data_IF_014067466035
#
_entry.id   IF_014067466035
#
_cell.length_a   1.000
_cell.length_b   1.000
_cell.length_c   1.000
_cell.angle_alpha   90.00
_cell.angle_beta   90.00
_cell.angle_gamma   90.00
#
_symmetry.space_group_name_H-M   'P 1'
#
loop_
_entity.id
_entity.type
_entity.pdbx_description
1 polymer ?
#
# COMPACT_ATOMS: atom_id res chain seq x y z
N UNK A 1 8.60 21.99 28.87
CA UNK A 1 8.30 21.10 28.34
C UNK A 1 9.52 20.59 27.58
N UNK A 2 9.49 19.16 27.29
CA UNK A 2 10.21 18.69 26.07
C UNK A 2 10.02 18.85 25.30
N UNK A 3 10.88 19.39 24.22
CA UNK A 3 9.92 19.81 22.64
C UNK A 3 10.18 18.04 22.32
N UNK A 4 9.07 17.84 21.75
CA UNK A 4 9.00 16.55 21.29
C UNK A 4 9.44 16.88 19.60
N UNK A 5 10.66 15.86 19.68
CA UNK A 5 11.75 15.52 18.70
C UNK A 5 10.96 15.12 17.33
N UNK A 6 10.24 15.69 16.65
CA UNK A 6 9.73 15.35 15.47
C UNK A 6 10.64 14.72 14.03
N UNK A 7 12.09 14.45 14.90
CA UNK A 7 13.17 14.23 13.99
C UNK A 7 12.98 12.72 13.88
N UNK A 8 12.75 12.03 12.56
CA UNK A 8 12.58 11.05 12.17
C UNK A 8 13.75 9.99 12.28
N UNK A 9 13.98 8.43 12.84
CA UNK A 9 15.16 7.89 13.48
C UNK A 9 16.17 8.07 11.89
N UNK A 10 16.10 7.83 10.86
CA UNK A 10 16.68 7.98 9.93
C UNK A 10 17.74 9.62 9.17
N UNK A 11 16.93 10.29 9.93
CA UNK A 11 17.40 12.10 9.73
C UNK A 11 18.46 12.09 10.40
N UNK A 12 19.15 13.12 10.65
CA UNK A 12 20.40 13.59 10.98
C UNK A 12 20.17 13.79 12.68
N UNK A 13 20.46 12.96 13.74
CA UNK A 13 20.33 13.04 15.06
C UNK A 13 21.76 14.13 15.62
N UNK A 14 20.71 14.98 17.07
CA UNK A 14 21.26 15.62 17.85
C UNK A 14 22.43 15.37 18.31
N UNK A 15 23.61 16.02 18.15
CA UNK A 15 24.73 15.35 18.47
C UNK A 15 25.67 14.66 17.36
N UNK A 16 24.71 14.67 16.09
CA UNK A 16 25.19 13.60 14.75
C UNK A 16 26.20 15.10 13.79
N UNK A 17 27.39 14.41 13.79
CA UNK A 17 28.52 15.42 12.83
C UNK A 17 27.86 15.35 11.59
N UNK A 18 27.47 16.20 10.41
CA UNK A 18 27.66 16.50 9.15
C UNK A 18 27.98 15.00 8.46
N UNK A 19 29.36 14.71 8.59
CA UNK A 19 30.24 13.48 8.45
C UNK A 19 29.85 12.13 8.61
N UNK A 20 28.97 11.99 10.30
CA UNK A 20 28.92 10.92 10.53
C UNK A 20 27.30 10.56 9.92
N UNK A 21 26.58 11.55 9.80
CA UNK A 21 25.06 11.78 8.89
C UNK A 21 25.63 10.98 7.48
N UNK A 22 26.43 11.73 6.90
CA UNK A 22 26.33 11.57 5.54
C UNK A 22 26.97 9.97 5.41
N UNK A 23 28.08 9.38 6.52
CA UNK A 23 28.33 8.03 6.35
C UNK A 23 27.21 6.98 6.58
N UNK A 24 26.33 7.60 7.59
CA UNK A 24 24.90 6.81 7.96
C UNK A 24 24.17 6.74 6.26
N UNK A 25 24.17 7.94 5.90
CA UNK A 25 23.14 8.23 4.18
C UNK A 25 23.33 7.17 3.42
N UNK A 26 24.58 7.23 3.19
CA UNK A 26 25.18 6.00 2.12
C UNK A 26 25.27 4.63 2.99
N UNK A 27 25.23 3.87 4.23
CA UNK A 27 24.83 2.95 4.73
C UNK A 27 23.84 2.61 4.21
N UNK A 28 23.03 3.30 4.59
CA UNK A 28 21.25 3.36 3.90
C UNK A 28 20.88 3.34 2.74
N UNK A 29 21.79 3.41 1.69
CA UNK A 29 21.36 3.68 0.59
C UNK A 29 22.16 1.86 0.04
N UNK A 30 23.10 1.70 0.61
CA UNK A 30 23.30 0.23 0.09
C UNK A 30 22.11 -0.92 0.21
N UNK A 31 21.21 -0.45 1.09
CA UNK A 31 20.21 -1.90 1.27
C UNK A 31 20.66 -3.21 1.74
N UNK A 32 20.28 -3.87 1.08
CA UNK A 32 20.71 -5.67 1.84
C UNK A 32 22.22 -5.67 1.72
N UNK A 33 22.87 -5.26 0.64
CA UNK A 33 24.93 -5.33 0.92
C UNK A 33 25.44 -4.66 2.04
N UNK A 34 24.78 -3.82 2.84
CA UNK A 34 25.03 -2.72 3.80
C UNK A 34 26.54 -2.87 4.48
N UNK A 35 27.56 -2.39 4.23
CA UNK A 35 28.62 -3.03 5.35
C UNK A 35 29.47 -1.82 5.52
N UNK A 36 29.95 -1.96 6.69
CA UNK A 36 31.06 -0.54 7.37
C UNK A 36 32.20 -0.70 6.89
N UNK A 37 32.59 -1.57 6.42
CA UNK A 37 33.94 -1.77 5.77
C UNK A 37 33.44 -0.99 4.12
N UNK A 38 32.53 -1.46 3.50
CA UNK A 38 32.56 -0.97 2.06
C UNK A 38 32.06 1.09 2.80
N UNK A 39 31.35 0.86 3.04
CA UNK A 39 31.05 2.42 3.80
C UNK A 39 32.76 3.02 3.96
N UNK A 40 33.58 2.73 4.72
CA UNK A 40 34.74 3.34 5.24
C UNK A 40 35.88 3.44 3.84
N UNK A 41 35.59 2.35 2.54
CA UNK A 41 36.40 2.09 1.99
C UNK A 41 35.69 3.18 0.83
N UNK A 42 34.35 3.44 0.17
CA UNK A 42 33.96 4.59 -0.57
C UNK A 42 34.14 6.28 -0.10
N UNK A 43 33.70 6.44 1.31
CA UNK A 43 34.54 7.54 1.96
C UNK A 43 35.95 7.87 2.68
N UNK A 44 36.86 6.69 1.91
CA UNK A 44 38.19 7.08 2.62
C UNK A 44 38.70 7.32 4.07
N UNK A 45 37.53 6.66 5.10
CA UNK A 45 37.80 6.69 6.46
C UNK A 45 38.22 5.04 6.82
N UNK A 46 38.56 5.48 8.01
CA UNK A 46 39.18 4.00 9.05
C UNK A 46 37.49 3.37 9.10
N UNK A 47 37.99 1.89 8.72
CA UNK A 47 36.75 0.86 9.84
C UNK A 47 36.37 1.34 11.18
N UNK A 48 37.21 1.86 11.90
CA UNK A 48 36.95 2.16 13.47
C UNK A 48 35.93 2.82 13.58
N UNK A 49 36.40 4.27 12.93
CA UNK A 49 35.33 5.35 12.78
C UNK A 49 33.83 5.21 12.25
N UNK A 50 34.24 4.82 11.25
CA UNK A 50 32.87 4.38 10.86
C UNK A 50 31.88 3.22 11.62
N UNK A 51 32.55 2.38 12.34
CA UNK A 51 32.70 1.50 12.91
C UNK A 51 31.82 1.82 14.45
N UNK A 52 32.23 3.04 15.29
CA UNK A 52 31.89 3.73 15.78
C UNK A 52 30.65 4.59 15.71
N UNK A 53 30.78 5.71 14.66
CA UNK A 53 29.57 6.34 14.49
C UNK A 53 28.43 5.40 14.00
N UNK A 54 28.36 3.98 14.04
CA UNK A 54 27.61 3.21 13.21
C UNK A 54 26.81 2.74 15.01
N UNK A 55 28.03 2.41 15.69
CA UNK A 55 27.02 2.20 17.14
C UNK A 55 26.76 3.42 18.16
N UNK A 56 27.48 4.33 17.81
CA UNK A 56 26.82 5.99 18.74
C UNK A 56 25.15 6.36 18.13
N UNK A 57 25.39 6.18 17.01
CA UNK A 57 24.30 6.84 16.13
C UNK A 57 23.28 5.60 15.79
N UNK A 58 23.23 4.48 16.41
CA UNK A 58 22.54 3.37 15.93
C UNK A 58 21.86 3.03 14.69
N UNK A 59 23.05 2.64 13.42
CA UNK A 59 22.43 2.86 12.83
C UNK A 59 21.82 1.64 12.21
N UNK A 60 22.17 0.49 13.03
CA UNK A 60 21.01 -0.87 12.58
C UNK A 60 19.53 -0.27 13.13
N UNK A 61 19.14 0.40 13.98
CA UNK A 61 18.36 0.25 14.39
C UNK A 61 17.31 1.67 13.63
N UNK A 62 17.80 2.27 13.13
CA UNK A 62 17.40 3.37 12.04
C UNK A 62 17.01 2.85 10.83
N UNK A 63 18.29 2.27 10.37
CA UNK A 63 17.96 1.23 8.76
C UNK A 63 15.99 0.61 9.17
N UNK A 64 16.25 0.12 10.54
CA UNK A 64 15.39 -1.26 10.28
C UNK A 64 13.92 -0.31 10.17
N UNK A 65 14.11 0.87 10.91
CA UNK A 65 12.98 1.96 10.92
C UNK A 65 12.44 2.45 9.48
N UNK A 66 13.32 2.95 9.08
CA UNK A 66 13.36 3.49 7.72
C UNK A 66 12.35 1.87 6.71
N UNK A 67 13.32 0.94 6.79
CA UNK A 67 12.72 -0.36 6.02
C UNK A 67 11.39 -0.41 6.02
N UNK A 68 10.89 -0.88 7.31
CA UNK A 68 9.50 -0.80 8.33
C UNK A 68 8.78 0.61 7.65
N UNK A 69 9.01 2.01 7.65
CA UNK A 69 8.38 2.55 6.84
C UNK A 69 8.36 2.23 5.22
N UNK A 70 9.10 2.48 4.50
CA UNK A 70 9.05 1.89 3.64
C UNK A 70 8.26 1.08 3.00
N UNK A 71 8.04 0.08 3.69
CA UNK A 71 7.58 -1.06 3.63
C UNK A 71 5.81 -0.67 4.10
N UNK A 72 5.95 0.25 5.00
CA UNK A 72 4.35 0.56 5.33
C UNK A 72 3.63 1.02 3.84
N UNK A 73 4.25 1.69 3.58
CA UNK A 73 3.97 2.94 2.61
C UNK A 73 3.71 2.48 1.26
N UNK A 74 5.07 1.10 1.18
CA UNK A 74 4.52 0.37 -0.03
C UNK A 74 3.19 -0.09 -0.34
N UNK A 75 3.11 -1.18 1.03
CA UNK A 75 1.79 -1.40 1.36
C UNK A 75 0.84 -0.99 1.02
N UNK A 76 0.41 0.14 1.82
CA UNK A 76 -0.69 0.95 1.67
C UNK A 76 -0.78 1.67 -0.06
N UNK A 77 0.43 2.16 -0.60
CA UNK A 77 -0.21 2.29 -2.10
C UNK A 77 -0.38 0.86 -3.09
N UNK A 78 -0.11 -0.30 -2.74
CA UNK A 78 -0.47 -1.55 -3.21
C UNK A 78 -1.96 -1.81 -3.09
N UNK A 79 -2.69 -1.42 -1.64
CA UNK A 79 -4.12 -1.48 -1.09
C UNK A 79 -4.41 -0.64 -2.00
N UNK A 80 -4.19 0.51 -2.25
CA UNK A 80 -5.00 2.14 -2.40
C UNK A 80 -5.15 1.30 -3.96
N UNK A 81 -4.24 0.99 -4.64
CA UNK A 81 -3.78 0.60 -6.55
C UNK A 81 -4.96 -0.62 -6.38
N UNK A 82 -5.06 -1.46 -5.71
CA UNK A 82 -6.10 -2.38 -5.48
C UNK A 82 -7.66 -2.05 -5.62
N UNK A 83 -8.00 -1.66 -4.65
CA UNK A 83 -9.09 -0.62 -4.08
C UNK A 83 -9.48 -0.14 -5.68
N UNK A 84 -9.08 0.90 -6.11
CA UNK A 84 -9.23 1.67 -7.54
C UNK A 84 -9.65 0.79 -8.17
N UNK A 85 -8.52 -0.29 -8.83
CA UNK A 85 -8.87 -1.17 -9.96
C UNK A 85 -9.97 -1.91 -9.56
N UNK A 86 -10.50 -2.65 -8.21
CA UNK A 86 -11.85 -3.38 -7.72
C UNK A 86 -12.87 -2.03 -8.35
N UNK A 87 -12.84 -0.93 -7.84
CA UNK A 87 -13.83 0.18 -8.34
C UNK A 87 -14.35 0.18 -9.92
N UNK A 88 -12.61 0.57 -10.36
CA UNK A 88 -13.24 0.20 -12.23
C UNK A 88 -13.77 -0.67 -12.45
N UNK A 89 -13.04 -1.83 -12.00
CA UNK A 89 -13.96 -3.33 -12.91
C UNK A 89 -15.14 -2.67 -12.54
N UNK A 90 -15.98 -3.08 -11.32
CA UNK A 90 -17.38 -2.94 -10.74
C UNK A 90 -18.36 -2.17 -11.91
N UNK A 91 -17.54 -0.68 -11.87
CA UNK A 91 -18.24 0.36 -12.62
C UNK A 91 -18.16 0.04 -14.24
N UNK A 92 -16.78 -0.96 -14.77
CA UNK A 92 -17.01 -1.85 -16.23
C UNK A 92 -18.01 -2.49 -16.40
N UNK A 93 -18.03 -3.35 -15.29
CA UNK A 93 -19.26 -4.29 -15.43
C UNK A 93 -20.40 -3.85 -15.44
N UNK A 94 -21.01 -2.95 -14.44
CA UNK A 94 -22.53 -2.29 -14.58
C UNK A 94 -23.03 -1.30 -15.88
N UNK A 95 -21.23 -0.96 -16.01
CA UNK A 95 -21.78 -0.31 -17.59
C UNK A 95 -22.39 -1.18 -18.76
N UNK A 96 -21.27 -2.27 -18.71
CA UNK A 96 -21.61 -3.60 -19.68
C UNK A 96 -23.33 -4.26 -19.66
N UNK A 97 -23.37 -4.31 -18.10
CA UNK A 97 -24.83 -4.73 -17.82
C UNK A 97 -25.90 -3.81 -19.00
N UNK A 98 -25.53 -2.18 -18.16
CA UNK A 98 -26.53 -1.61 -18.80
C UNK A 98 -26.31 -1.31 -20.34
N UNK A 99 -25.41 -1.61 -21.15
CA UNK A 99 -25.28 -1.52 -22.71
C UNK A 99 -25.99 -2.61 -23.12
N UNK A 100 -25.63 -4.15 -22.24
CA UNK A 100 -26.76 -5.08 -22.66
C UNK A 100 -28.18 -5.12 -22.59
N UNK A 101 -28.80 -4.30 -21.46
CA UNK A 101 -30.09 -4.64 -21.41
C UNK A 101 -30.43 -3.06 -22.37
N UNK A 102 -29.63 -1.94 -22.85
CA UNK A 102 -30.02 -1.21 -23.40
C UNK A 102 -30.18 -1.95 -25.51
N UNK A 103 -29.59 -2.92 -25.79
CA UNK A 103 -29.01 -3.61 -26.32
C UNK A 103 -30.55 -4.36 -26.80
N UNK A 104 -31.05 -5.05 -25.79
CA UNK A 104 -32.35 -6.10 -25.78
C UNK A 104 -33.23 -5.28 -25.76
N UNK A 105 -33.69 -4.15 -25.75
CA UNK A 105 -34.62 -3.18 -25.42
C UNK A 105 -34.81 -2.66 -26.93
N UNK A 106 -33.71 -2.74 -27.50
CA UNK A 106 -34.13 -2.36 -28.85
C UNK A 106 -33.72 -3.02 -30.23
N UNK A 107 -33.66 -4.51 -29.84
CA UNK A 107 -33.44 -5.38 -30.97
C UNK A 107 -35.08 -6.27 -31.18
N UNK A 108 -35.01 -6.73 -32.39
CA UNK A 108 -36.64 -7.39 -32.56
C UNK A 108 -36.00 -8.61 -31.89
N UNK A 109 -36.64 -9.32 -30.87
CA UNK A 109 -37.19 -10.61 -30.24
C UNK A 109 -36.78 -11.50 -31.25
N UNK A 110 -36.83 -11.64 -32.65
CA UNK A 110 -36.75 -12.53 -33.46
C UNK A 110 -34.78 -12.80 -34.01
N UNK A 111 -34.38 -11.86 -33.67
CA UNK A 111 -32.73 -11.30 -34.20
C UNK A 111 -32.04 -11.43 -32.74
N UNK A 112 -32.11 -11.61 -31.59
CA UNK A 112 -31.82 -11.96 -30.23
C UNK A 112 -30.98 -13.94 -30.57
N UNK A 113 -30.04 -13.78 -30.13
CA UNK A 113 -29.51 -15.02 -29.72
C UNK A 113 -29.50 -14.74 -28.25
N UNK A 114 -30.44 -15.66 -27.77
CA UNK A 114 -30.61 -15.30 -26.68
C UNK A 114 -29.16 -16.17 -25.61
N UNK A 115 -28.71 -16.77 -26.24
CA UNK A 115 -27.47 -17.75 -26.02
C UNK A 115 -25.90 -16.60 -25.32
N UNK A 116 -25.96 -15.75 -26.57
CA UNK A 116 -24.46 -14.63 -26.54
C UNK A 116 -24.93 -13.88 -25.40
N UNK A 117 -26.39 -13.30 -25.27
CA UNK A 117 -26.98 -12.00 -24.07
C UNK A 117 -26.51 -12.82 -22.87
N UNK A 118 -27.56 -14.11 -22.49
CA UNK A 118 -27.36 -14.91 -21.19
C UNK A 118 -25.67 -14.94 -20.90
N UNK A 119 -24.82 -15.07 -21.91
CA UNK A 119 -22.88 -15.18 -21.62
C UNK A 119 -22.59 -13.61 -21.38
N UNK A 120 -23.19 -13.14 -22.02
CA UNK A 120 -22.63 -11.29 -21.27
C UNK A 120 -23.27 -10.76 -19.91
N UNK A 121 -24.24 -11.29 -19.79
CA UNK A 121 -24.88 -11.13 -18.61
C UNK A 121 -24.03 -11.99 -17.64
N UNK A 122 -24.09 -13.11 -17.69
CA UNK A 122 -23.57 -14.19 -16.85
C UNK A 122 -21.88 -13.76 -16.12
N UNK A 123 -21.29 -13.48 -17.49
CA UNK A 123 -19.79 -12.92 -17.29
C UNK A 123 -19.80 -11.60 -16.58
N UNK A 124 -20.65 -10.72 -16.43
CA UNK A 124 -20.11 -9.25 -16.43
C UNK A 124 -20.79 -9.63 -14.61
N UNK A 125 -21.74 -10.36 -14.35
CA UNK A 125 -22.59 -10.58 -12.80
C UNK A 125 -21.45 -11.65 -12.26
N UNK A 126 -20.72 -12.06 -13.20
CA UNK A 126 -19.29 -13.01 -12.34
C UNK A 126 -18.35 -12.05 -11.78
N UNK A 127 -17.93 -11.09 -12.91
CA UNK A 127 -17.01 -10.58 -12.54
C UNK A 127 -17.08 -9.45 -11.23
N UNK A 128 -18.88 -8.59 -11.43
CA UNK A 128 -18.99 -8.47 -10.28
C UNK A 128 -18.78 -8.92 -8.94
N UNK A 129 -19.62 -9.90 -8.94
CA UNK A 129 -19.27 -10.87 -7.58
C UNK A 129 -17.80 -11.42 -7.39
N UNK A 130 -17.01 -11.99 -8.42
CA UNK A 130 -15.53 -11.97 -8.14
C UNK A 130 -15.01 -10.81 -7.60
N UNK A 131 -15.46 -9.51 -8.16
CA UNK A 131 -14.51 -8.04 -7.22
C UNK A 131 -15.08 -7.81 -6.55
N UNK A 132 -16.44 -8.16 -5.58
CA UNK A 132 -17.11 -8.10 -4.53
C UNK A 132 -16.62 -8.47 -3.20
N UNK A 133 -16.55 -9.83 -3.71
CA UNK A 133 -15.61 -10.87 -2.75
C UNK A 133 -14.61 -10.35 -2.60
N UNK A 134 -13.49 -10.32 -3.37
CA UNK A 134 -12.50 -9.75 -3.03
C UNK A 134 -12.33 -8.71 -2.18
N UNK A 135 -13.02 -7.54 -2.36
CA UNK A 135 -13.08 -6.14 -1.59
C UNK A 135 -13.33 -6.46 -0.32
N UNK A 136 -14.35 -7.75 -0.46
CA UNK A 136 -14.85 -8.07 1.43
C UNK A 136 -13.78 -8.62 2.20
N UNK A 137 -13.31 -9.33 1.62
CA UNK A 137 -11.66 -10.20 1.99
C UNK A 137 -10.41 -9.46 2.31
N UNK A 138 -10.67 -8.14 1.67
CA UNK A 138 -9.02 -7.40 1.81
C UNK A 138 -9.88 -6.73 2.86
N UNK A 139 -11.26 -5.85 2.67
CA UNK A 139 -11.56 -4.91 3.96
C UNK A 139 -11.77 -5.60 5.26
N UNK A 140 -11.97 -7.08 5.43
CA UNK A 140 -11.85 -8.24 6.37
C UNK A 140 -10.71 -8.25 7.16
N UNK A 141 -9.29 -8.05 6.49
CA UNK A 141 -8.08 -8.90 6.49
C UNK A 141 -7.38 -7.28 7.02
N UNK A 142 -7.94 -6.07 6.47
CA UNK A 142 -7.35 -5.08 7.18
C UNK A 142 -8.00 -4.97 8.36
N UNK A 143 -9.29 -5.22 9.08
CA UNK A 143 -9.71 -5.49 10.35
C UNK A 143 -8.85 -5.95 11.54
N UNK A 144 -8.86 -7.33 10.43
CA UNK A 144 -8.05 -7.84 11.53
C UNK A 144 -6.90 -7.65 11.89
N UNK A 145 -5.96 -6.84 11.03
CA UNK A 145 -4.93 -6.02 11.67
C UNK A 145 -4.92 -5.07 12.07
N UNK A 146 -5.71 -4.24 12.25
CA UNK A 146 -5.97 -3.27 13.18
C UNK A 146 -6.22 -3.73 14.64
N UNK A 147 -7.12 -4.61 14.99
CA UNK A 147 -7.47 -5.26 16.06
C UNK A 147 -6.00 -5.64 16.31
N UNK A 148 -5.16 -6.32 15.88
CA UNK A 148 -4.03 -7.06 16.39
C UNK A 148 -3.00 -5.79 16.99
N UNK A 149 -2.91 -4.32 16.41
CA UNK A 149 -1.87 -3.61 16.30
C UNK A 149 -2.50 -2.55 17.31
N UNK A 150 -3.91 -2.94 17.88
CA UNK A 150 -4.25 -1.85 19.49
C UNK A 150 -4.43 -0.81 18.79
N UNK A 151 -4.38 -0.07 17.90
CA UNK A 151 -4.74 1.14 17.21
C UNK A 151 -6.42 1.72 16.35
N UNK A 152 -7.30 1.48 17.34
CA UNK A 152 -8.10 1.76 16.79
C UNK A 152 -8.95 2.88 16.53
N UNK A 153 -8.27 2.74 15.23
CA UNK A 153 -8.90 4.46 14.23
C UNK A 153 -10.73 4.15 13.96
N UNK A 154 -11.57 5.01 14.13
CA UNK A 154 -12.79 4.72 14.01
C UNK A 154 -13.03 4.83 12.67
N UNK A 155 -13.27 3.65 12.03
CA UNK A 155 -13.81 3.26 10.80
C UNK A 155 -15.04 3.58 10.90
N UNK A 156 -15.22 4.97 9.93
CA UNK A 156 -16.47 5.54 9.83
C UNK A 156 -17.45 4.55 9.00
N UNK A 157 -18.21 3.57 9.58
CA UNK A 157 -19.03 2.75 8.46
C UNK A 157 -20.10 3.42 7.94
N UNK A 158 -19.69 3.21 6.90
CA UNK A 158 -20.77 4.18 5.24
C UNK A 158 -21.70 2.61 5.38
N UNK A 159 -22.64 2.76 5.90
CA UNK A 159 -24.03 2.51 5.38
C UNK A 159 -24.47 2.78 4.21
N UNK A 160 -24.84 2.25 3.35
CA UNK A 160 -25.37 2.87 2.16
C UNK A 160 -26.78 2.76 2.26
N UNK A 161 -27.34 4.49 2.34
CA UNK A 161 -28.48 4.59 2.46
C UNK A 161 -29.72 3.60 1.43
N UNK A 162 -29.74 2.34 1.56
CA UNK A 162 -30.60 2.00 0.75
C UNK A 162 -32.37 2.76 0.82
N UNK A 163 -32.56 3.81 -0.19
CA UNK A 163 -33.79 4.41 0.20
C UNK A 163 -35.00 3.21 0.33
N UNK A 164 -35.95 3.57 1.27
CA UNK A 164 -36.94 2.82 1.60
C UNK A 164 -38.09 3.98 1.50
N UNK A 165 -38.60 4.17 0.56
CA UNK A 165 -40.00 4.64 0.29
C UNK A 165 -41.19 3.92 1.76
#
# INVERSE_FOLDING_TARGET
MPKRNDTKPWERQEGESVKAFEAFTVYLEMGDERSIREVAQRLAKSRTLIGRWSVTYQWVERVAAFDADVQRKAHAKAVKKRRNMVDRHISIALKMQEKALMALEQMDPADIDPKNLIAMLREATKLEQEMRTAAVDERRAAIADVEDTGEADDVLIYLPENGRD
#
